data_IF_372849588732
#
_entry.id   IF_372849588732
#
_cell.length_a   1.000
_cell.length_b   1.000
_cell.length_c   1.000
_cell.angle_alpha   90.00
_cell.angle_beta   90.00
_cell.angle_gamma   90.00
#
_symmetry.space_group_name_H-M   'P 1'
#
loop_
_entity.id
_entity.type
_entity.pdbx_description
1 polymer ?
#
# COMPACT_ATOMS: atom_id res chain seq x y z
N UNK A 1 15.18 -30.38 11.77
CA UNK A 1 14.34 -29.85 10.64
C UNK A 1 14.11 -28.18 10.91
N UNK A 2 15.09 -27.32 10.64
CA UNK A 2 14.32 -26.05 11.45
C UNK A 2 13.16 -25.59 10.51
N UNK A 3 12.14 -24.99 11.60
CA UNK A 3 10.67 -24.58 11.18
C UNK A 3 11.07 -23.47 10.04
N UNK A 4 11.02 -23.42 8.91
CA UNK A 4 11.66 -23.11 7.80
C UNK A 4 10.42 -21.86 7.55
N UNK A 5 10.06 -20.29 8.22
CA UNK A 5 9.07 -19.42 8.50
C UNK A 5 8.93 -18.99 6.94
N UNK A 6 7.99 -19.65 6.07
CA UNK A 6 7.43 -18.76 4.83
C UNK A 6 6.93 -17.77 4.68
N UNK A 7 7.73 -16.55 4.54
CA UNK A 7 6.98 -14.84 4.77
C UNK A 7 6.23 -14.91 3.05
N UNK A 8 6.60 -15.23 2.41
CA UNK A 8 6.52 -14.49 0.52
C UNK A 8 6.07 -16.08 -0.06
N UNK A 9 5.60 -15.85 -1.54
CA UNK A 9 5.34 -17.17 -1.97
C UNK A 9 5.14 -16.67 -3.36
N UNK A 10 6.49 -16.79 -4.34
CA UNK A 10 5.80 -16.92 -5.81
C UNK A 10 5.71 -17.76 -6.34
N UNK A 11 4.68 -17.30 -7.27
CA UNK A 11 4.01 -17.86 -8.44
C UNK A 11 4.35 -17.88 -9.69
N UNK A 12 5.13 -18.82 -10.55
CA UNK A 12 5.48 -18.70 -11.71
C UNK A 12 4.64 -19.45 -13.24
N UNK A 13 4.00 -18.73 -13.59
CA UNK A 13 3.11 -18.78 -14.44
C UNK A 13 3.68 -19.98 -15.58
N UNK A 14 2.69 -21.06 -16.08
CA UNK A 14 3.71 -22.17 -17.19
C UNK A 14 4.46 -21.56 -18.27
N UNK A 15 4.04 -20.46 -19.04
CA UNK A 15 4.61 -19.61 -19.93
C UNK A 15 5.80 -19.57 -19.58
N UNK A 16 6.44 -19.14 -17.98
CA UNK A 16 7.93 -19.17 -17.97
C UNK A 16 8.89 -20.35 -17.81
N UNK A 17 9.93 -20.04 -18.67
CA UNK A 17 10.82 -21.29 -19.08
C UNK A 17 11.95 -21.32 -18.19
N UNK A 18 12.68 -22.51 -18.03
CA UNK A 18 12.96 -22.79 -17.02
C UNK A 18 14.33 -22.20 -16.92
N UNK A 19 14.73 -21.56 -17.36
CA UNK A 19 15.53 -20.88 -17.32
C UNK A 19 15.58 -19.89 -16.68
N UNK A 20 14.63 -18.94 -17.02
CA UNK A 20 14.20 -17.50 -17.13
C UNK A 20 13.98 -18.19 -14.95
N UNK A 21 13.09 -19.51 -14.72
CA UNK A 21 12.56 -19.44 -12.91
C UNK A 21 14.39 -19.98 -12.47
N UNK A 22 15.19 -20.60 -13.30
CA UNK A 22 16.58 -20.65 -12.40
C UNK A 22 17.80 -19.59 -12.48
N UNK A 23 17.55 -18.64 -13.23
CA UNK A 23 17.92 -17.00 -13.17
C UNK A 23 17.26 -16.15 -11.88
N UNK A 24 16.05 -16.36 -11.76
CA UNK A 24 15.69 -15.69 -10.73
C UNK A 24 15.75 -16.04 -9.76
N UNK A 25 15.57 -17.75 -9.17
CA UNK A 25 16.18 -18.24 -7.55
C UNK A 25 17.19 -17.70 -7.90
N UNK A 26 18.47 -18.13 -8.54
CA UNK A 26 20.20 -17.75 -8.17
C UNK A 26 20.10 -15.63 -8.14
N UNK A 27 19.27 -15.35 -8.52
CA UNK A 27 19.60 -13.60 -8.33
C UNK A 27 19.20 -13.36 -7.09
N UNK A 28 17.50 -13.83 -6.77
CA UNK A 28 17.01 -13.87 -5.60
C UNK A 28 18.01 -14.31 -4.47
N UNK A 29 18.94 -15.29 -4.60
CA UNK A 29 19.49 -15.94 -3.40
C UNK A 29 20.85 -15.18 -3.32
N UNK A 30 21.73 -15.01 -4.38
CA UNK A 30 22.65 -14.68 -4.58
C UNK A 30 23.00 -12.66 -4.17
N UNK A 31 22.18 -11.96 -4.84
CA UNK A 31 22.27 -10.49 -4.55
C UNK A 31 21.06 -10.22 -3.71
N UNK A 32 19.65 -10.78 -3.83
CA UNK A 32 18.93 -10.08 -2.33
C UNK A 32 19.55 -11.23 -0.78
N UNK A 33 20.23 -11.93 -0.85
CA UNK A 33 20.45 -13.15 0.33
C UNK A 33 19.10 -14.08 0.57
N UNK A 34 17.96 -14.18 -0.11
CA UNK A 34 16.67 -14.62 0.57
C UNK A 34 17.27 -16.29 -0.04
N UNK A 35 16.54 -17.33 1.17
CA UNK A 35 16.52 -18.98 1.16
C UNK A 35 14.98 -19.13 -0.34
N UNK A 36 15.04 -19.64 -0.83
CA UNK A 36 14.37 -20.19 -1.93
C UNK A 36 13.71 -21.38 -2.07
N UNK A 37 12.61 -22.31 -1.28
CA UNK A 37 12.57 -23.43 -1.55
C UNK A 37 11.49 -23.75 -2.69
N UNK A 38 11.62 -24.75 -3.68
CA UNK A 38 10.99 -25.05 -4.73
C UNK A 38 9.61 -25.87 -4.38
N UNK A 39 8.55 -25.20 -4.48
CA UNK A 39 7.52 -26.70 -4.92
C UNK A 39 6.66 -26.51 -5.95
N UNK A 40 6.02 -27.87 -6.09
CA UNK A 40 5.27 -27.91 -7.33
C UNK A 40 3.64 -28.17 -7.05
N UNK A 41 2.89 -26.85 -7.93
CA UNK A 41 1.40 -26.62 -7.73
C UNK A 41 0.56 -27.94 -7.98
N UNK A 42 -0.27 -28.16 -7.47
CA UNK A 42 -1.09 -29.24 -8.14
C UNK A 42 -2.01 -28.68 -9.48
N UNK A 43 -1.93 -27.79 -10.11
CA UNK A 43 -1.85 -27.39 -11.46
C UNK A 43 -0.83 -26.95 -11.83
N UNK A 44 0.33 -27.73 -12.40
CA UNK A 44 1.43 -27.52 -13.03
C UNK A 44 2.36 -26.49 -12.98
N UNK A 45 2.24 -25.49 -12.70
CA UNK A 45 2.43 -24.12 -12.08
C UNK A 45 4.04 -24.30 -10.61
N UNK A 46 5.00 -23.76 -11.31
CA UNK A 46 6.31 -23.55 -10.03
C UNK A 46 5.93 -22.73 -9.02
N UNK A 47 6.36 -22.98 -7.96
CA UNK A 47 5.77 -22.06 -6.52
C UNK A 47 7.35 -22.25 -6.06
N UNK A 48 8.14 -20.94 -5.79
CA UNK A 48 9.14 -20.57 -4.69
C UNK A 48 8.61 -20.24 -3.30
N UNK A 49 8.79 -20.87 -2.40
CA UNK A 49 8.52 -20.10 -0.85
C UNK A 49 9.70 -19.34 -0.93
N UNK A 50 9.62 -18.17 -0.34
CA UNK A 50 10.33 -17.34 0.15
C UNK A 50 10.92 -17.56 1.70
N UNK A 51 11.87 -18.01 1.71
CA UNK A 51 12.31 -17.36 3.80
C UNK A 51 13.10 -16.38 3.62
N UNK A 52 13.79 -16.23 5.02
CA UNK A 52 14.94 -15.42 5.02
C UNK A 52 15.54 -15.57 6.40
N UNK A 53 17.14 -15.50 6.65
CA UNK A 53 17.43 -16.00 8.39
C UNK A 53 17.34 -14.86 9.08
N UNK A 54 16.89 -14.83 10.45
CA UNK A 54 16.69 -13.30 11.42
C UNK A 54 17.78 -12.39 11.03
N UNK A 55 19.37 -12.70 10.91
CA UNK A 55 20.25 -11.79 10.46
C UNK A 55 19.92 -11.14 9.82
N UNK A 56 19.40 -11.64 8.68
CA UNK A 56 19.59 -10.86 7.11
C UNK A 56 18.19 -9.78 7.21
N UNK A 57 17.46 -10.11 8.00
CA UNK A 57 16.19 -9.43 7.92
C UNK A 57 16.56 -8.48 9.08
N UNK A 58 17.45 -8.47 10.23
CA UNK A 58 18.00 -7.57 10.70
C UNK A 58 18.70 -6.32 10.17
N UNK A 59 19.68 -6.65 9.43
CA UNK A 59 20.32 -6.25 8.42
C UNK A 59 19.68 -4.87 7.60
N UNK A 60 18.88 -5.86 6.52
CA UNK A 60 17.60 -5.71 6.32
C UNK A 60 17.02 -4.28 6.88
N UNK A 61 16.53 -4.11 8.05
CA UNK A 61 15.98 -3.29 8.65
C UNK A 61 16.41 -2.61 9.17
N UNK A 62 17.57 -2.53 9.28
CA UNK A 62 18.76 -1.70 10.26
C UNK A 62 19.48 -0.27 8.93
N UNK A 63 19.63 -1.15 7.56
CA UNK A 63 20.81 -0.13 7.12
C UNK A 63 19.62 0.09 5.32
N UNK A 64 18.85 -0.68 5.28
CA UNK A 64 18.42 -0.77 3.88
C UNK A 64 17.00 0.18 4.41
N UNK A 65 15.97 -0.24 5.30
CA UNK A 65 14.99 0.19 5.71
C UNK A 65 14.72 1.17 6.84
N UNK A 66 15.58 1.49 7.43
CA UNK A 66 16.26 1.90 8.80
C UNK A 66 14.97 1.89 9.20
N UNK A 67 13.99 0.89 9.36
CA UNK A 67 13.24 1.33 10.42
C UNK A 67 13.01 1.34 11.90
N UNK A 68 12.07 2.05 12.17
CA UNK A 68 11.93 2.64 13.30
C UNK A 68 11.45 2.25 14.42
N UNK A 69 11.70 2.05 15.39
CA UNK A 69 11.23 1.34 16.55
C UNK A 69 11.54 1.90 18.12
N UNK A 70 10.61 1.38 19.48
CA UNK A 70 10.48 2.24 20.22
C UNK A 70 11.87 1.28 20.95
N UNK A 71 12.79 2.36 21.50
CA UNK A 71 13.53 1.84 22.70
C UNK A 71 12.97 0.86 24.17
N UNK A 72 13.84 0.38 24.91
CA UNK A 72 13.57 0.27 26.21
C UNK A 72 13.10 1.50 26.91
N UNK A 73 13.15 2.81 26.85
CA UNK A 73 12.82 3.79 27.12
C UNK A 73 11.72 4.70 26.88
N UNK A 74 11.01 4.03 25.55
CA UNK A 74 9.85 4.42 24.64
C UNK A 74 9.73 5.47 23.35
N UNK A 75 11.18 5.48 23.75
CA UNK A 75 11.55 6.93 22.53
C UNK A 75 11.26 5.84 21.22
N UNK A 76 10.99 6.76 20.21
CA UNK A 76 10.61 5.79 18.58
C UNK A 76 12.18 6.16 17.97
N UNK A 77 13.24 5.61 17.70
CA UNK A 77 14.36 5.97 17.04
C UNK A 77 14.32 4.64 15.78
N UNK A 78 15.19 4.85 15.01
CA UNK A 78 15.93 3.89 13.92
C UNK A 78 16.49 3.06 14.67
N UNK A 79 16.19 2.20 14.19
CA UNK A 79 17.22 0.55 14.64
C UNK A 79 19.11 1.03 14.33
N UNK A 80 19.44 1.42 15.45
CA UNK A 80 20.97 1.22 15.03
C UNK A 80 21.38 1.02 16.11
N UNK A 81 22.11 -0.23 16.14
CA UNK A 81 23.33 -0.87 17.54
C UNK A 81 22.20 -2.14 18.22
N UNK A 82 22.54 -2.44 19.26
CA UNK A 82 22.65 -3.90 20.26
C UNK A 82 20.89 -4.20 19.76
N UNK A 83 20.60 -5.12 19.64
CA UNK A 83 19.06 -5.51 19.11
C UNK A 83 18.25 -5.65 20.75
N UNK A 84 18.84 -5.85 21.63
CA UNK A 84 18.37 -5.87 23.12
C UNK A 84 17.79 -4.33 23.43
N UNK A 85 18.43 -3.20 23.39
CA UNK A 85 17.88 -2.11 23.12
C UNK A 85 16.50 -2.07 23.15
N UNK A 86 16.01 -2.79 21.91
CA UNK A 86 15.23 -3.04 21.28
C UNK A 86 13.81 -4.04 21.44
N UNK A 87 14.97 -4.78 22.20
CA UNK A 87 13.64 -6.04 22.68
C UNK A 87 12.88 -5.87 23.95
N UNK A 88 12.40 -5.06 24.51
CA UNK A 88 11.59 -4.52 25.96
C UNK A 88 9.98 -5.45 25.93
N UNK A 89 10.12 -6.38 26.49
CA UNK A 89 8.57 -6.96 26.23
C UNK A 89 7.16 -6.09 26.94
N UNK A 90 7.38 -4.83 27.24
CA UNK A 90 6.72 -3.90 27.69
C UNK A 90 6.09 -3.38 26.69
N UNK A 91 6.82 -3.30 25.30
CA UNK A 91 6.57 -2.89 24.30
C UNK A 91 6.27 -3.75 23.42
N UNK A 92 6.71 -4.97 23.08
CA UNK A 92 6.48 -6.12 22.04
C UNK A 92 5.30 -7.15 22.65
N UNK A 93 4.48 -7.18 21.53
CA UNK A 93 3.13 -7.93 21.83
C UNK A 93 3.13 -8.76 21.09
N UNK A 94 3.55 -9.01 19.85
CA UNK A 94 3.11 -9.73 18.69
C UNK A 94 4.45 -9.89 17.64
N UNK A 95 5.63 -9.43 18.27
CA UNK A 95 7.12 -9.74 17.93
C UNK A 95 7.07 -11.05 16.82
N UNK A 96 7.25 -11.80 15.90
CA UNK A 96 7.84 -12.88 15.38
C UNK A 96 9.20 -12.65 15.71
N UNK A 97 10.33 -12.05 15.37
CA UNK A 97 11.42 -11.99 15.00
C UNK A 97 12.18 -10.75 16.14
N UNK A 98 12.05 -10.73 17.01
CA UNK A 98 12.44 -9.47 18.32
C UNK A 98 11.21 -8.30 18.19
N UNK A 99 11.59 -7.61 18.26
CA UNK A 99 10.53 -6.46 17.92
C UNK A 99 9.55 -5.91 16.71
N UNK A 100 10.16 -6.86 15.48
CA UNK A 100 9.52 -6.59 14.40
C UNK A 100 8.34 -8.23 14.18
N UNK A 101 7.27 -7.14 13.88
CA UNK A 101 5.72 -7.98 13.50
C UNK A 101 6.01 -8.45 11.96
N UNK A 102 5.08 -9.35 11.82
CA UNK A 102 4.52 -10.10 10.35
C UNK A 102 4.54 -9.02 9.31
N UNK A 103 4.20 -7.68 9.36
CA UNK A 103 4.14 -6.96 8.67
C UNK A 103 5.48 -6.17 8.22
N UNK A 104 6.22 -6.04 9.35
CA UNK A 104 7.95 -5.63 9.29
C UNK A 104 8.68 -6.54 8.60
N UNK A 105 8.72 -8.00 9.03
CA UNK A 105 9.38 -9.10 7.98
C UNK A 105 8.41 -8.91 6.82
N UNK A 106 7.96 -8.88 6.29
CA UNK A 106 7.11 -8.78 5.49
C UNK A 106 7.61 -7.96 4.22
N UNK A 107 7.52 -6.59 5.00
CA UNK A 107 8.20 -5.28 4.56
C UNK A 107 9.49 -5.71 3.99
N UNK A 108 10.37 -6.24 4.99
CA UNK A 108 11.86 -6.10 4.87
C UNK A 108 12.56 -7.45 3.57
N UNK A 109 11.68 -8.74 3.45
CA UNK A 109 11.50 -9.43 2.61
C UNK A 109 11.16 -9.07 1.17
N UNK A 110 10.12 -8.14 1.35
CA UNK A 110 9.20 -7.69 -0.35
C UNK A 110 10.51 -6.60 -0.50
N UNK A 111 10.88 -5.74 0.32
CA UNK A 111 12.00 -5.07 -0.06
C UNK A 111 13.20 -5.54 -0.74
N UNK A 112 13.76 -6.69 -0.16
CA UNK A 112 14.80 -7.15 -0.64
C UNK A 112 14.32 -7.83 -1.56
N UNK A 113 13.53 -8.15 -2.25
CA UNK A 113 12.96 -8.92 -3.67
C UNK A 113 12.94 -7.64 -4.65
N UNK A 114 12.08 -6.64 -4.40
CA UNK A 114 12.13 -5.07 -5.21
C UNK A 114 13.01 -4.51 -5.58
N UNK A 115 14.09 -4.77 -4.54
CA UNK A 115 15.85 -4.34 -4.47
C UNK A 115 16.71 -4.84 -5.94
N UNK A 116 16.36 -5.80 -5.97
CA UNK A 116 17.31 -6.86 -7.09
C UNK A 116 16.86 -6.53 -8.46
N UNK A 117 18.05 -6.22 -9.29
CA UNK A 117 18.41 -5.40 -10.65
C UNK A 117 18.96 -5.92 -11.52
N UNK A 118 18.59 -5.93 -12.78
CA UNK A 118 19.67 -6.65 -13.66
C UNK A 118 20.88 -5.96 -13.86
N UNK A 119 22.28 -6.45 -14.65
CA UNK A 119 23.09 -5.88 -14.91
C UNK A 119 22.96 -4.93 -15.99
N UNK A 120 23.82 -4.15 -16.08
CA UNK A 120 24.46 -2.63 -17.06
C UNK A 120 23.99 -3.38 -18.43
N UNK A 121 24.67 -5.04 -18.37
CA UNK A 121 24.97 -5.62 -19.44
C UNK A 121 23.84 -6.32 -20.28
N UNK A 122 22.84 -6.12 -19.75
CA UNK A 122 22.00 -7.57 -19.94
C UNK A 122 20.80 -5.83 -20.75
N UNK A 123 20.16 -6.70 -21.95
CA UNK A 123 19.86 -6.14 -22.93
C UNK A 123 18.33 -6.56 -23.23
N UNK A 124 18.20 -8.09 -22.94
CA UNK A 124 17.34 -8.86 -22.98
C UNK A 124 16.86 -9.97 -21.65
N UNK A 125 15.59 -10.10 -21.64
CA UNK A 125 14.88 -10.74 -20.22
C UNK A 125 15.22 -12.23 -20.77
N UNK A 126 15.88 -12.87 -19.71
CA UNK A 126 16.71 -14.25 -19.80
C UNK A 126 15.32 -15.44 -19.88
N UNK A 127 15.10 -16.00 -20.72
CA UNK A 127 14.64 -17.11 -20.72
C UNK A 127 13.09 -16.72 -22.06
N UNK A 128 13.49 -15.49 -22.36
CA UNK A 128 12.11 -14.55 -23.21
C UNK A 128 12.95 -13.60 -23.88
N UNK A 129 12.68 -13.80 -25.60
CA UNK A 129 12.82 -13.00 -25.92
C UNK A 129 12.48 -11.69 -26.78
N UNK A 130 12.36 -11.22 -25.34
CA UNK A 130 11.83 -9.60 -25.06
C UNK A 130 12.79 -8.83 -24.67
N UNK A 131 12.98 -7.91 -25.41
CA UNK A 131 14.19 -7.01 -24.95
C UNK A 131 13.47 -5.73 -23.47
N UNK A 132 14.70 -5.73 -22.80
CA UNK A 132 14.09 -4.91 -21.62
C UNK A 132 14.06 -3.98 -21.75
N UNK A 133 12.85 -2.54 -21.21
CA UNK A 133 12.52 -1.41 -21.30
C UNK A 133 13.82 -0.45 -21.02
N UNK A 134 14.49 -0.56 -20.04
CA UNK A 134 15.48 0.02 -19.40
C UNK A 134 16.91 -0.80 -19.05
N UNK A 135 18.28 -0.21 -19.07
CA UNK A 135 19.38 -0.44 -18.58
C UNK A 135 19.14 -0.42 -16.81
N UNK A 136 19.50 -1.45 -16.31
CA UNK A 136 19.86 -1.65 -14.58
C UNK A 136 17.91 -1.51 -14.18
N UNK A 137 16.98 -2.44 -14.92
CA UNK A 137 15.62 -2.43 -14.61
C UNK A 137 15.19 -3.42 -13.55
N UNK A 138 14.59 -3.43 -12.13
CA UNK A 138 14.40 -4.41 -11.35
C UNK A 138 13.93 -5.93 -12.11
N UNK A 139 14.42 -6.71 -11.48
CA UNK A 139 14.45 -8.07 -11.88
C UNK A 139 12.88 -8.68 -11.96
N UNK A 140 12.22 -8.58 -10.53
CA UNK A 140 10.89 -8.74 -10.76
C UNK A 140 9.79 -8.16 -10.92
N UNK A 141 9.96 -6.81 -11.11
CA UNK A 141 9.40 -5.97 -12.59
C UNK A 141 8.89 -6.22 -13.91
N UNK A 142 9.94 -7.13 -14.17
CA UNK A 142 10.29 -7.23 -15.68
C UNK A 142 9.59 -8.43 -16.05
N UNK A 143 9.60 -9.22 -14.67
CA UNK A 143 8.86 -10.70 -14.94
C UNK A 143 7.34 -10.53 -14.70
N UNK A 144 7.00 -9.91 -13.89
CA UNK A 144 5.93 -9.69 -13.79
C UNK A 144 5.15 -8.19 -15.09
N UNK A 145 5.39 -7.59 -15.45
CA UNK A 145 5.34 -6.95 -16.48
C UNK A 145 5.09 -7.67 -17.77
N UNK A 146 5.80 -8.56 -17.84
CA UNK A 146 5.68 -10.24 -18.67
C UNK A 146 4.46 -10.96 -18.54
N UNK A 147 3.83 -10.94 -17.35
CA UNK A 147 2.72 -11.71 -17.00
C UNK A 147 3.43 -12.75 -16.43
N UNK A 148 4.82 -13.07 -16.36
CA UNK A 148 5.34 -14.73 -15.69
C UNK A 148 5.46 -14.79 -14.47
N UNK A 149 5.16 -13.96 -13.46
CA UNK A 149 5.40 -14.05 -11.88
C UNK A 149 4.06 -13.03 -11.47
N UNK A 150 3.56 -13.73 -10.30
CA UNK A 150 2.89 -13.05 -8.89
C UNK A 150 3.50 -13.65 -7.87
N UNK A 151 3.39 -12.71 -6.64
CA UNK A 151 4.07 -12.60 -5.56
C UNK A 151 2.92 -12.12 -4.73
N UNK A 152 3.07 -12.95 -3.36
CA UNK A 152 2.09 -13.07 -2.23
C UNK A 152 2.55 -12.83 -1.28
N UNK A 153 2.04 -12.06 0.04
CA UNK A 153 2.78 -12.33 1.21
C UNK A 153 1.72 -13.61 1.31
N UNK A 154 2.37 -14.70 2.28
CA UNK A 154 1.89 -15.30 3.02
C UNK A 154 1.27 -14.90 4.45
N UNK A 155 -0.42 -15.46 4.83
CA UNK A 155 -1.02 -15.36 6.22
C UNK A 155 -0.44 -16.28 7.32
N UNK A 156 -0.51 -15.78 8.50
CA UNK A 156 -0.52 -16.30 9.50
C UNK A 156 -1.80 -16.84 10.17
N UNK A 157 -2.12 -17.54 10.42
CA UNK A 157 -3.44 -18.03 10.77
C UNK A 157 -3.80 -17.93 12.06
N UNK A 158 -2.69 -18.14 12.58
CA UNK A 158 -2.96 -18.38 14.15
C UNK A 158 -2.95 -16.51 14.66
N UNK A 159 -2.67 -15.81 14.10
CA UNK A 159 -2.33 -14.39 13.83
C UNK A 159 -3.54 -13.97 13.54
N UNK A 160 -4.22 -14.42 12.68
CA UNK A 160 -5.43 -14.19 11.51
C UNK A 160 -6.56 -14.48 12.77
N UNK A 161 -6.87 -15.35 13.38
CA UNK A 161 -7.81 -15.80 13.97
C UNK A 161 -7.96 -14.71 15.42
N UNK A 162 -6.51 -14.62 16.09
CA UNK A 162 -6.43 -13.79 16.89
C UNK A 162 -7.08 -12.23 16.60
N UNK A 163 -6.90 -11.85 15.74
CA UNK A 163 -7.13 -10.62 15.42
C UNK A 163 -9.13 -10.20 14.65
N UNK A 164 -9.60 -11.29 14.76
CA UNK A 164 -10.57 -11.80 14.65
C UNK A 164 -11.39 -11.84 15.49
N UNK A 165 -11.16 -11.98 16.83
CA UNK A 165 -11.51 -12.56 18.37
C UNK A 165 -11.90 -11.16 18.70
N UNK A 166 -10.42 -9.96 18.07
CA UNK A 166 -10.17 -8.66 19.19
C UNK A 166 -11.14 -7.82 18.20
N UNK A 167 -11.94 -8.65 16.60
CA UNK A 167 -12.47 -7.27 15.94
C UNK A 167 -13.74 -7.14 16.34
N UNK A 168 -13.99 -5.37 16.89
CA UNK A 168 -14.83 -4.73 16.81
C UNK A 168 -15.58 -3.72 16.06
N UNK A 169 -16.71 -3.59 15.46
CA UNK A 169 -17.05 -2.66 14.30
C UNK A 169 -16.64 -1.34 14.72
N UNK A 170 -17.25 -0.87 16.22
CA UNK A 170 -17.28 0.84 16.89
C UNK A 170 -15.75 0.67 17.43
N UNK A 171 -14.81 0.35 17.58
CA UNK A 171 -13.61 0.52 17.73
C UNK A 171 -12.80 -0.69 17.42
N UNK A 172 -12.27 -0.85 16.30
CA UNK A 172 -11.38 -1.74 15.68
C UNK A 172 -10.48 -1.42 16.06
N UNK A 173 -9.20 -2.64 16.28
CA UNK A 173 -8.43 -2.84 17.07
C UNK A 173 -7.28 -2.45 15.99
N UNK A 174 -6.62 -0.97 15.93
CA UNK A 174 -6.01 -0.63 14.51
C UNK A 174 -4.37 -0.76 14.77
N UNK A 175 -3.98 -1.03 16.07
CA UNK A 175 -2.27 -1.66 16.29
C UNK A 175 -2.36 -3.10 15.75
N UNK A 176 -3.07 -3.67 15.99
CA UNK A 176 -3.42 -5.26 16.17
C UNK A 176 -2.97 -5.52 14.02
N UNK A 177 -4.31 -4.44 13.66
CA UNK A 177 -4.31 -4.50 12.25
C UNK A 177 -2.98 -4.00 11.38
N UNK A 178 -2.57 -3.30 12.15
CA UNK A 178 -1.54 -2.47 11.57
C UNK A 178 0.17 -3.39 11.61
N UNK A 179 -0.15 -4.39 12.76
CA UNK A 179 0.97 -5.25 12.99
C UNK A 179 0.74 -6.28 11.91
N UNK A 180 -0.11 -6.80 11.69
CA UNK A 180 -0.68 -8.19 11.42
C UNK A 180 -0.89 -7.04 9.27
N UNK A 181 -1.55 -6.25 8.95
CA UNK A 181 -1.50 -5.79 7.77
C UNK A 181 -0.34 -4.67 7.28
N UNK A 182 0.39 -4.65 6.70
CA UNK A 182 1.37 -3.23 6.50
C UNK A 182 0.75 -2.04 5.86
N UNK A 183 -0.26 -2.19 5.29
CA UNK A 183 -1.38 -1.16 4.85
C UNK A 183 -2.34 -0.77 5.42
N UNK A 184 -2.06 0.70 5.98
CA UNK A 184 -2.82 1.33 6.61
C UNK A 184 -4.41 1.75 6.30
N UNK A 185 -5.33 1.12 7.35
CA UNK A 185 -7.01 1.53 7.09
C UNK A 185 -7.02 2.51 8.11
N UNK A 186 -7.04 3.87 7.07
CA UNK A 186 -7.88 4.60 8.51
C UNK A 186 -9.12 4.48 8.51
N UNK A 187 -9.02 4.07 9.95
CA UNK A 187 -10.52 3.75 10.34
C UNK A 187 -10.65 5.08 11.07
N UNK A 188 -11.53 5.97 9.92
CA UNK A 188 -12.25 6.66 9.68
C UNK A 188 -13.55 6.30 10.14
N UNK A 189 -13.71 6.37 11.26
CA UNK A 189 -15.42 6.26 12.45
C UNK A 189 -16.42 6.86 11.55
N UNK A 190 -17.27 6.46 11.45
CA UNK A 190 -18.01 6.95 10.02
C UNK A 190 -19.03 7.75 10.99
N UNK A 191 -18.62 8.36 11.96
CA UNK A 191 -19.79 9.12 13.04
C UNK A 191 -20.22 10.45 12.78
N UNK A 192 -18.78 11.03 11.90
CA UNK A 192 -19.29 12.32 11.43
C UNK A 192 -19.70 12.82 10.16
N UNK A 193 -19.70 11.56 9.32
CA UNK A 193 -20.51 11.95 7.93
C UNK A 193 -22.00 11.51 7.86
N UNK A 194 -22.34 10.89 8.77
CA UNK A 194 -23.67 10.30 9.03
C UNK A 194 -24.94 11.53 9.22
N UNK A 195 -24.80 12.35 10.44
CA UNK A 195 -25.11 13.12 10.66
C UNK A 195 -25.68 14.22 9.98
N UNK A 196 -25.19 14.51 8.71
CA UNK A 196 -25.54 15.28 7.66
C UNK A 196 -26.78 15.46 6.78
N UNK A 197 -26.65 13.85 6.11
CA UNK A 197 -28.04 13.87 5.68
C UNK A 197 -29.29 13.54 6.35
N UNK A 198 -29.47 12.51 7.08
CA UNK A 198 -30.21 12.19 7.97
C UNK A 198 -31.04 13.38 8.71
N UNK A 199 -30.88 14.59 9.07
CA UNK A 199 -31.58 15.45 9.50
C UNK A 199 -32.14 16.30 8.85
N UNK A 200 -31.46 16.57 7.58
CA UNK A 200 -31.99 17.95 7.02
C UNK A 200 -33.66 17.04 6.29
N UNK A 201 -33.71 15.82 5.82
CA UNK A 201 -34.45 15.08 5.42
C UNK A 201 -35.81 15.19 6.19
N UNK A 202 -35.49 14.91 7.64
CA UNK A 202 -36.18 14.42 8.79
C UNK A 202 -37.01 15.75 9.64
N UNK A 203 -36.63 16.64 9.04
CA UNK A 203 -37.16 17.91 9.86
C UNK A 203 -38.05 18.91 8.89
N UNK A 204 -39.45 18.78 9.36
CA UNK A 204 -40.73 19.26 8.39
C UNK A 204 -40.26 21.03 7.99
N UNK A 205 -40.43 21.30 6.99
CA UNK A 205 -40.31 22.44 5.89
C UNK A 205 -39.88 23.86 6.84
N UNK A 206 -41.57 23.90 8.05
CA UNK A 206 -41.53 24.84 8.40
C UNK A 206 -40.02 25.33 9.63
N UNK A 207 -39.72 23.58 10.42
CA UNK A 207 -38.66 24.11 11.07
C UNK A 207 -37.30 24.63 10.61
N UNK A 208 -37.27 23.62 9.12
CA UNK A 208 -35.70 24.31 8.36
C UNK A 208 -35.35 25.70 8.33
N UNK A 209 -36.77 26.20 7.64
CA UNK A 209 -36.14 27.58 7.35
C UNK A 209 -36.28 28.52 9.20
N UNK A 210 -36.40 28.48 9.67
CA UNK A 210 -36.26 28.68 11.27
C UNK A 210 -34.91 28.49 11.71
N UNK A 211 -34.84 27.03 11.90
CA UNK A 211 -33.64 26.57 11.94
C UNK A 211 -32.13 25.92 11.03
N UNK A 212 -32.70 26.69 9.59
CA UNK A 212 -31.65 26.46 8.91
C UNK A 212 -30.43 26.59 8.93
N UNK A 213 -30.10 28.54 9.14
CA UNK A 213 -29.04 28.95 9.54
C UNK A 213 -28.53 28.37 10.71
N UNK A 214 -28.71 28.16 11.72
CA UNK A 214 -27.95 27.87 13.31
C UNK A 214 -27.87 26.19 12.80
N UNK A 215 -28.04 25.56 11.88
CA UNK A 215 -27.99 24.03 11.75
C UNK A 215 -26.79 23.77 10.58
N UNK A 216 -26.52 24.61 9.59
CA UNK A 216 -24.92 25.52 8.57
C UNK A 216 -24.10 25.65 9.61
N UNK A 217 -24.51 26.35 10.35
CA UNK A 217 -23.50 27.17 11.38
C UNK A 217 -22.80 25.74 12.13
N UNK A 218 -23.74 25.26 13.21
CA UNK A 218 -23.07 24.07 13.90
C UNK A 218 -22.57 23.01 12.82
N UNK A 219 -23.24 22.78 11.75
CA UNK A 219 -22.57 21.45 10.89
C UNK A 219 -21.13 21.78 9.80
N UNK A 220 -20.55 23.13 10.00
CA UNK A 220 -19.42 23.43 9.42
C UNK A 220 -18.26 23.50 10.79
N UNK A 221 -19.22 23.95 11.85
CA UNK A 221 -18.24 23.67 13.20
C UNK A 221 -18.05 22.25 13.07
N UNK A 222 -19.14 21.33 13.21
CA UNK A 222 -18.64 19.49 13.27
C UNK A 222 -17.70 19.32 12.15
N UNK A 223 -17.71 19.66 11.05
CA UNK A 223 -16.95 19.33 9.78
C UNK A 223 -15.16 19.85 10.36
N UNK A 224 -15.42 21.10 10.56
CA UNK A 224 -13.86 21.31 10.88
C UNK A 224 -13.31 20.72 12.34
N UNK A 225 -14.49 20.81 13.45
CA UNK A 225 -13.68 20.05 14.51
C UNK A 225 -13.62 18.46 13.78
N UNK A 226 -13.85 17.81 13.41
CA UNK A 226 -13.81 16.43 13.01
C UNK A 226 -12.51 16.78 12.07
N UNK A 227 -12.15 17.39 11.03
CA UNK A 227 -10.98 17.23 10.19
C UNK A 227 -9.68 17.81 11.29
N UNK A 228 -9.90 18.61 12.24
CA UNK A 228 -8.78 19.22 13.27
C UNK A 228 -8.43 17.36 14.19
N UNK A 229 -9.87 17.01 14.41
CA UNK A 229 -9.64 15.80 15.28
C UNK A 229 -8.65 14.98 14.48
N UNK A 230 -9.42 14.30 13.57
CA UNK A 230 -8.76 13.47 12.35
C UNK A 230 -7.13 13.54 12.18
N UNK A 231 -6.82 14.83 12.05
CA UNK A 231 -5.67 15.41 11.92
C UNK A 231 -4.20 15.15 12.99
N UNK A 232 -5.24 15.63 14.00
CA UNK A 232 -4.30 15.14 15.37
C UNK A 232 -4.08 13.55 15.35
N UNK A 233 -5.11 13.06 15.26
CA UNK A 233 -5.05 11.46 15.89
C UNK A 233 -4.17 11.05 14.57
N UNK A 234 -4.44 11.18 13.22
CA UNK A 234 -3.41 10.73 12.17
C UNK A 234 -1.86 10.86 12.68
N UNK A 235 -1.84 11.95 13.25
CA UNK A 235 -0.25 12.15 13.87
C UNK A 235 0.15 11.67 14.89
N UNK A 236 -0.50 11.32 15.83
CA UNK A 236 -0.74 10.32 16.65
C UNK A 236 -0.14 8.92 16.52
N UNK A 237 -1.36 8.85 15.45
CA UNK A 237 -1.12 7.02 15.02
C UNK A 237 0.07 7.09 14.14
N UNK A 238 0.58 7.97 12.85
CA UNK A 238 1.68 8.03 12.37
C UNK A 238 2.95 8.12 13.30
N UNK A 239 3.34 8.54 14.91
CA UNK A 239 4.20 8.39 15.82
C UNK A 239 4.54 7.13 16.13
N UNK A 240 3.10 6.67 16.53
CA UNK A 240 3.22 5.70 17.12
C UNK A 240 3.77 4.14 16.46
N UNK A 241 3.53 3.91 15.32
CA UNK A 241 3.94 3.49 14.27
C UNK A 241 5.38 3.72 13.40
N UNK A 242 5.66 4.84 14.08
CA UNK A 242 7.17 5.34 13.22
C UNK A 242 7.37 5.74 12.05
N UNK A 243 5.64 5.74 11.70
CA UNK A 243 5.99 5.82 9.78
C UNK A 243 5.56 7.52 9.46
N UNK A 244 5.83 8.39 9.84
CA UNK A 244 5.86 9.84 10.24
C UNK A 244 7.58 9.92 9.17
N UNK A 245 7.42 10.80 8.21
CA UNK A 245 8.41 10.93 7.34
C UNK A 245 8.59 9.85 6.56
N UNK A 246 8.10 8.59 6.38
CA UNK A 246 8.27 7.38 5.68
C UNK A 246 8.17 7.50 4.29
N UNK A 247 7.04 8.65 3.88
CA UNK A 247 6.86 8.73 1.90
C UNK A 247 7.98 9.39 1.35
N UNK A 248 8.85 10.33 2.40
CA UNK A 248 10.28 11.04 1.64
C UNK A 248 11.24 9.87 0.80
N UNK A 249 11.61 8.38 1.38
CA UNK A 249 12.46 8.07 1.20
C UNK A 249 12.18 6.64 0.43
N UNK A 250 10.92 6.45 -0.05
CA UNK A 250 10.56 5.48 -1.01
C UNK A 250 11.16 5.33 -1.87
N UNK A 251 11.38 4.20 -2.03
CA UNK A 251 12.18 3.79 -3.64
C UNK A 251 10.94 3.71 -4.98
N UNK A 252 11.59 3.96 -6.08
CA UNK A 252 10.38 4.59 -7.18
C UNK A 252 9.42 3.00 -7.56
N UNK A 253 8.24 3.40 -7.51
CA UNK A 253 7.38 2.34 -8.12
C UNK A 253 8.03 1.36 -9.25
N UNK A 254 8.18 0.07 -9.07
CA UNK A 254 8.61 -1.05 -10.12
C UNK A 254 8.18 -0.55 -11.43
N UNK A 255 7.03 -0.05 -11.79
CA UNK A 255 6.98 0.55 -13.07
C UNK A 255 7.05 1.50 -13.55
N UNK A 256 8.18 2.86 -12.77
CA UNK A 256 8.52 3.90 -12.56
C UNK A 256 9.74 4.04 -13.44
N UNK A 257 9.88 4.77 -15.03
CA UNK A 257 10.28 4.85 -15.73
C UNK A 257 11.43 5.85 -15.86
N UNK A 258 12.32 6.13 -16.32
CA UNK A 258 13.32 7.20 -16.31
C UNK A 258 14.97 6.78 -16.56
N UNK A 259 15.64 7.76 -16.23
CA UNK A 259 17.16 7.97 -16.42
C UNK A 259 17.63 7.78 -14.91
N UNK A 260 18.48 6.68 -14.96
CA UNK A 260 19.44 6.50 -13.54
C UNK A 260 20.07 7.98 -13.24
N UNK A 261 20.39 8.61 -12.48
CA UNK A 261 20.95 9.75 -12.04
C UNK A 261 20.99 9.67 -10.47
N UNK A 262 22.31 10.17 -10.06
CA UNK A 262 22.46 10.05 -8.56
C UNK A 262 21.91 11.20 -7.82
N UNK A 263 21.20 11.15 -7.08
CA UNK A 263 20.33 11.94 -5.93
C UNK A 263 20.97 12.64 -5.39
N UNK A 264 20.83 13.92 -5.46
CA UNK A 264 21.99 15.54 -4.74
C UNK A 264 21.52 15.35 -3.41
N UNK A 265 20.55 14.58 -2.73
CA UNK A 265 20.41 14.78 -1.17
C UNK A 265 20.67 13.33 -0.53
N UNK A 266 20.40 12.02 -1.10
CA UNK A 266 21.26 10.63 -0.72
C UNK A 266 21.92 10.51 -1.13
N UNK A 267 22.90 10.78 -2.77
CA UNK A 267 23.69 10.41 -2.86
C UNK A 267 23.92 9.05 -3.77
N UNK A 268 22.47 8.29 -3.88
CA UNK A 268 22.17 7.21 -4.02
C UNK A 268 21.89 7.19 -5.69
N UNK A 269 22.01 6.44 -6.59
CA UNK A 269 21.65 6.34 -7.85
C UNK A 269 20.20 5.78 -7.94
N UNK A 270 19.11 6.42 -8.29
CA UNK A 270 18.36 6.45 -8.63
C UNK A 270 17.79 6.89 -9.64
N UNK A 271 16.13 5.99 -10.45
CA UNK A 271 15.96 6.54 -11.51
C UNK A 271 15.08 7.51 -11.41
N UNK A 272 15.33 8.54 -12.06
CA UNK A 272 14.95 10.40 -12.33
C UNK A 272 13.98 10.09 -13.43
N UNK A 273 13.19 10.68 -13.24
CA UNK A 273 11.98 11.68 -14.13
C UNK A 273 11.68 13.07 -14.16
N UNK A 274 12.16 14.03 -15.34
CA UNK A 274 11.94 15.02 -15.42
C UNK A 274 10.63 15.63 -14.66
N UNK A 275 10.48 16.44 -13.84
CA UNK A 275 9.25 16.93 -13.41
C UNK A 275 8.30 17.98 -13.92
N UNK A 276 8.89 18.46 -14.68
CA UNK A 276 8.14 19.44 -15.97
C UNK A 276 7.22 18.00 -17.01
N UNK A 277 7.95 17.05 -17.20
CA UNK A 277 7.58 16.16 -18.16
C UNK A 277 5.64 15.75 -17.82
N UNK A 278 6.26 15.78 -15.95
CA UNK A 278 4.67 14.88 -15.36
C UNK A 278 4.19 15.70 -15.52
N UNK A 279 4.38 17.57 -15.19
CA UNK A 279 3.29 18.55 -15.14
C UNK A 279 2.64 17.94 -16.58
N UNK A 280 3.30 18.11 -17.73
CA UNK A 280 3.11 18.31 -18.71
C UNK A 280 1.74 17.30 -19.22
N UNK A 281 2.14 16.05 -18.88
CA UNK A 281 1.36 14.79 -19.03
C UNK A 281 0.08 15.09 -17.92
N UNK A 282 0.31 15.56 -16.53
CA UNK A 282 -0.77 16.26 -16.42
C UNK A 282 -1.87 17.27 -16.75
N UNK A 283 -1.45 18.50 -17.77
CA UNK A 283 -2.06 19.61 -17.44
C UNK A 283 -2.47 19.02 -18.99
N UNK A 284 -1.96 18.39 -19.98
CA UNK A 284 -2.32 18.18 -21.12
C UNK A 284 -3.16 16.77 -21.77
N UNK A 285 -2.88 16.02 -20.44
CA UNK A 285 -3.89 14.73 -20.81
C UNK A 285 -4.62 14.25 -19.62
N UNK A 286 -4.22 14.60 -18.40
CA UNK A 286 -5.19 13.67 -17.34
C UNK A 286 -6.61 14.68 -17.20
N UNK A 287 -5.93 16.31 -17.00
CA UNK A 287 -6.93 17.65 -16.71
C UNK A 287 -7.83 17.51 -18.19
N UNK A 288 -7.91 17.43 -19.12
CA UNK A 288 -8.70 17.14 -20.39
C UNK A 288 -9.31 16.19 -19.93
N UNK A 289 -9.11 14.58 -19.90
CA UNK A 289 -9.44 13.70 -20.35
C UNK A 289 -10.66 13.79 -18.71
N UNK A 290 -10.45 13.56 -17.47
CA UNK A 290 -10.82 14.16 -16.45
C UNK A 290 -12.24 15.12 -16.62
N UNK A 291 -12.00 16.37 -17.45
CA UNK A 291 -13.02 17.27 -17.57
C UNK A 291 -14.20 17.31 -18.65
N UNK A 292 -13.68 16.38 -19.84
CA UNK A 292 -14.49 15.67 -20.18
C UNK A 292 -15.28 14.76 -19.64
N UNK A 293 -14.78 13.72 -19.47
CA UNK A 293 -15.65 12.85 -18.31
C UNK A 293 -16.79 13.41 -17.26
N UNK A 294 -16.13 14.51 -16.73
CA UNK A 294 -16.86 15.82 -15.76
C UNK A 294 -17.89 16.25 -16.77
N UNK A 295 -17.45 16.78 -17.98
CA UNK A 295 -18.75 17.22 -18.76
C UNK A 295 -19.64 16.38 -19.24
N UNK A 296 -19.29 14.97 -19.43
CA UNK A 296 -20.24 13.81 -19.85
C UNK A 296 -21.32 13.91 -18.72
N UNK A 297 -20.86 13.44 -17.84
CA UNK A 297 -21.29 13.01 -16.10
C UNK A 297 -22.18 14.23 -16.13
N UNK A 298 -22.12 15.46 -16.12
CA UNK A 298 -23.04 16.78 -16.06
C UNK A 298 -24.09 16.71 -17.51
N UNK A 299 -24.12 16.10 -18.25
CA UNK A 299 -25.05 16.01 -19.79
C UNK A 299 -25.71 15.18 -19.00
N UNK A 300 -25.57 13.61 -18.66
CA UNK A 300 -26.21 12.75 -18.38
C UNK A 300 -27.25 13.08 -17.07
N UNK A 301 -26.59 13.77 -16.70
CA UNK A 301 -27.29 14.46 -15.12
C UNK A 301 -28.70 15.68 -15.67
N UNK A 302 -27.86 16.17 -16.59
CA UNK A 302 -29.47 17.04 -17.75
C UNK A 302 -30.34 16.10 -18.09
N UNK A 303 -29.77 15.19 -18.91
CA UNK A 303 -30.47 14.26 -19.61
C UNK A 303 -31.96 13.32 -18.81
N UNK A 304 -31.05 12.96 -17.62
CA UNK A 304 -32.14 12.54 -16.87
C UNK A 304 -32.98 13.42 -15.74
N UNK A 305 -32.70 14.35 -15.32
CA UNK A 305 -33.59 15.46 -15.15
C UNK A 305 -34.58 15.81 -16.01
N UNK A 306 -34.38 15.68 -17.51
CA UNK A 306 -35.19 15.71 -18.93
C UNK A 306 -36.31 14.91 -18.68
N UNK A 307 -35.59 13.95 -18.40
CA UNK A 307 -36.26 12.29 -18.82
C UNK A 307 -37.27 12.21 -17.52
N UNK A 308 -36.83 13.02 -16.23
CA UNK A 308 -38.10 12.78 -15.15
C UNK A 308 -38.74 13.74 -15.25
N UNK A 309 -38.57 14.84 -15.45
CA UNK A 309 -39.52 15.55 -16.09
C UNK A 309 -40.83 15.69 -17.20
N UNK A 310 -40.36 14.69 -18.27
CA UNK A 310 -41.28 13.93 -19.51
C UNK A 310 -41.92 12.85 -18.70
N UNK A 311 -41.42 12.47 -17.69
CA UNK A 311 -42.36 11.07 -17.38
C UNK A 311 -43.23 11.54 -16.18
N UNK A 312 -43.47 12.93 -15.59
CA UNK A 312 -43.93 13.61 -14.47
C UNK A 312 -44.91 13.87 -15.38
N UNK A 313 -45.06 14.55 -16.72
CA UNK A 313 -46.06 15.30 -17.62
C UNK A 313 -46.90 14.47 -17.48
N UNK A 314 -46.19 12.47 -18.68
CA UNK A 314 -46.55 12.18 -19.19
C UNK A 314 -47.77 10.89 -18.36
N UNK A 315 -47.44 11.01 -16.92
CA UNK A 315 -48.26 10.45 -15.65
C UNK A 315 -48.99 11.30 -15.57
N UNK A 316 -48.91 12.67 -15.29
CA UNK A 316 -50.24 13.84 -15.17
C UNK A 316 -51.31 13.40 -15.87
N UNK A 317 -50.92 13.33 -17.66
CA UNK A 317 -51.91 13.11 -18.81
C UNK A 317 -52.24 12.19 -18.86
N UNK A 318 -51.46 10.54 -18.04
CA UNK A 318 -52.25 9.51 -18.18
C UNK A 318 -53.88 9.24 -17.42
N UNK A 319 -54.66 8.91 -18.03
CA UNK A 319 -56.25 8.63 -17.09
C UNK A 319 -56.48 7.58 -16.02
N UNK A 320 -55.30 7.58 -15.48
CA UNK A 320 -55.21 6.56 -14.02
C UNK A 320 -55.23 7.17 -12.68
#
# INVERSE_FOLDING_TARGET
MGDHRIFYILRLHESCTQEAAEFIVKTLREDAGLDLTRSRHKNGGLILHITASDERIWKIAENDLRLKKKDSRGVTRPLEGDPKEFCDPKYIKDGIIGPFTLSDVQRCVSYAMESVHFEASMTVLPGQNRRLPLKNYPVLAAYREANLIESFPTHNDTLLSKLYSEWNTFRPPIDAIRNYLERMWPSISPFCLLYHVSLHDFLPRNVTIYLGLPLWVLNLATVTVFLEIWKRRSNDHAYDWASSGKLRHKKPRPEYRGVLKENSISGEMEVYYSPYKTIKKLAFVSIPITSLCLLLAFIFMLASFKADELFEIWFADSPY
#
